data_IF_001196744894
#
_entry.id   IF_001196744894
#
_cell.length_a   1.000
_cell.length_b   1.000
_cell.length_c   1.000
_cell.angle_alpha   90.00
_cell.angle_beta   90.00
_cell.angle_gamma   90.00
#
_symmetry.space_group_name_H-M   'P 1'
#
loop_
_entity.id
_entity.type
_entity.pdbx_description
1 polymer ?
#
# COMPACT_ATOMS: atom_id res chain seq x y z
N UNK A 1 -2.74 -13.43 16.47
CA UNK A 1 -1.62 -12.65 15.41
C UNK A 1 -2.21 -11.27 15.30
N UNK A 2 -3.41 -11.10 14.89
CA UNK A 2 -4.25 -9.66 14.23
C UNK A 2 -4.81 -9.05 15.51
N UNK A 3 -4.36 -9.64 16.79
CA UNK A 3 -5.65 -9.05 17.82
C UNK A 3 -5.67 -7.20 17.73
N UNK A 4 -4.01 -6.88 17.40
CA UNK A 4 -3.98 -5.32 17.42
C UNK A 4 -4.44 -4.48 16.36
N UNK A 5 -5.34 -5.60 15.59
CA UNK A 5 -5.87 -5.05 14.19
C UNK A 5 -7.70 -5.19 13.94
N UNK A 6 -7.99 -5.96 14.95
CA UNK A 6 -8.96 -7.20 15.12
C UNK A 6 -10.22 -5.62 15.45
N UNK A 7 -10.61 -5.49 14.47
CA UNK A 7 -12.46 -5.03 15.33
C UNK A 7 -11.65 -3.01 15.01
N UNK A 8 -10.55 -3.00 14.19
CA UNK A 8 -10.30 -1.71 14.43
C UNK A 8 -9.86 -1.25 12.86
N UNK A 9 -10.18 -2.08 11.85
CA UNK A 9 -10.15 -1.89 10.89
C UNK A 9 -10.35 0.00 9.95
N UNK A 10 -11.80 0.17 10.46
CA UNK A 10 -12.53 1.27 10.06
C UNK A 10 -11.71 2.72 10.81
N UNK A 11 -11.45 2.79 11.81
CA UNK A 11 -11.02 3.62 12.62
C UNK A 11 -9.62 4.00 12.17
N UNK A 12 -8.77 2.84 11.94
CA UNK A 12 -7.19 3.09 11.20
C UNK A 12 -7.00 3.19 10.15
N UNK A 13 -8.81 3.19 9.15
CA UNK A 13 -8.41 3.63 7.63
C UNK A 13 -8.02 2.16 6.81
N UNK A 14 -7.81 0.95 7.32
CA UNK A 14 -7.74 -0.08 6.91
C UNK A 14 -8.65 -0.54 5.81
N UNK A 15 -8.64 -0.99 4.54
CA UNK A 15 -10.34 -1.63 4.26
C UNK A 15 -9.66 -3.02 4.43
N UNK A 16 -8.80 -3.60 4.37
CA UNK A 16 -8.84 -5.31 4.63
C UNK A 16 -7.00 -5.51 5.43
N UNK A 17 -7.26 -6.40 5.94
CA UNK A 17 -5.57 -6.41 5.70
C UNK A 17 -5.22 -8.40 5.74
N UNK A 18 -4.46 -9.01 5.49
CA UNK A 18 -3.88 -10.13 5.75
C UNK A 18 -2.38 -10.65 6.06
N UNK A 19 -2.48 -11.39 6.57
CA UNK A 19 -1.01 -12.54 7.26
C UNK A 19 -0.81 -13.05 6.64
N UNK A 20 0.63 -13.32 6.21
CA UNK A 20 1.30 -14.41 6.32
C UNK A 20 2.44 -15.58 6.85
N UNK A 21 2.93 -16.35 6.82
CA UNK A 21 3.97 -17.21 7.19
C UNK A 21 4.76 -17.30 6.26
N UNK A 22 6.26 -16.87 6.40
CA UNK A 22 7.20 -16.73 5.00
C UNK A 22 7.48 -19.01 4.54
N UNK A 23 7.16 -18.70 3.57
CA UNK A 23 7.31 -20.48 3.27
C UNK A 23 8.81 -20.67 3.71
N UNK A 24 8.89 -21.91 3.81
CA UNK A 24 10.07 -22.61 4.14
C UNK A 24 11.24 -22.82 3.07
N UNK A 25 11.18 -22.58 2.17
CA UNK A 25 11.70 -22.99 0.73
C UNK A 25 12.64 -21.04 0.92
N UNK A 26 11.71 -20.01 0.48
CA UNK A 26 11.94 -18.81 0.51
C UNK A 26 12.65 -18.54 1.54
N UNK A 27 12.40 -18.94 2.64
CA UNK A 27 13.33 -18.79 3.78
C UNK A 27 14.65 -18.88 3.58
N UNK A 28 15.08 -20.43 3.61
CA UNK A 28 16.18 -20.97 3.09
C UNK A 28 16.77 -20.50 2.19
N UNK A 29 16.51 -19.97 1.14
CA UNK A 29 17.13 -19.01 0.08
C UNK A 29 17.73 -17.49 0.51
N UNK A 30 16.48 -17.02 1.68
CA UNK A 30 16.85 -16.09 2.29
C UNK A 30 18.02 -16.03 3.09
N UNK A 31 18.03 -17.14 3.79
CA UNK A 31 19.15 -17.35 4.43
C UNK A 31 20.75 -17.37 4.18
N UNK A 32 20.70 -18.49 2.90
CA UNK A 32 21.96 -18.72 2.11
C UNK A 32 22.20 -17.03 1.44
N UNK A 33 21.35 -16.59 1.00
CA UNK A 33 21.87 -15.31 0.47
C UNK A 33 22.10 -14.28 1.18
N UNK A 34 21.78 -14.12 2.75
CA UNK A 34 22.38 -12.90 3.42
C UNK A 34 23.61 -13.34 4.05
N UNK A 35 23.78 -14.49 4.38
CA UNK A 35 25.11 -15.36 4.65
C UNK A 35 26.39 -15.13 3.51
N UNK A 36 25.81 -15.27 1.85
CA UNK A 36 27.21 -14.68 1.25
C UNK A 36 27.08 -13.43 1.14
N UNK A 37 25.88 -12.54 0.99
CA UNK A 37 26.28 -11.20 0.93
C UNK A 37 26.67 -10.21 2.55
N UNK A 38 27.06 -11.17 3.56
CA UNK A 38 27.56 -10.29 4.57
C UNK A 38 27.96 -11.17 5.55
N UNK A 39 28.94 -12.30 5.16
CA UNK A 39 29.47 -13.06 6.24
C UNK A 39 29.88 -12.73 7.50
N UNK A 40 30.57 -11.68 7.65
CA UNK A 40 30.60 -11.25 9.19
C UNK A 40 29.72 -11.25 10.00
N UNK A 41 28.43 -10.57 9.55
CA UNK A 41 27.38 -10.03 10.39
C UNK A 41 26.29 -11.83 10.42
N UNK A 42 26.01 -12.76 9.66
CA UNK A 42 25.26 -13.82 9.64
C UNK A 42 26.39 -14.78 9.94
N UNK A 43 27.40 -15.06 10.24
CA UNK A 43 28.21 -16.15 10.40
C UNK A 43 27.78 -17.21 11.45
N UNK A 44 27.32 -16.35 12.70
CA UNK A 44 26.95 -17.01 13.66
C UNK A 44 25.63 -17.75 13.88
N UNK A 45 24.79 -17.34 12.68
CA UNK A 45 23.35 -17.59 12.54
C UNK A 45 23.31 -18.91 12.44
N UNK A 46 22.64 -20.33 12.95
CA UNK A 46 22.14 -21.23 12.44
C UNK A 46 20.51 -21.46 13.10
N UNK A 47 20.19 -22.95 12.49
CA UNK A 47 18.68 -22.97 12.90
C UNK A 47 18.03 -22.92 14.54
N UNK A 48 19.33 -22.35 15.48
CA UNK A 48 18.12 -22.19 16.69
C UNK A 48 18.44 -20.90 16.88
N UNK A 49 18.85 -19.89 16.14
CA UNK A 49 19.32 -18.30 16.27
C UNK A 49 18.15 -17.95 15.24
N UNK A 50 18.28 -18.34 14.14
CA UNK A 50 17.72 -17.46 12.98
C UNK A 50 16.96 -16.49 12.97
N UNK A 51 15.78 -17.00 13.90
CA UNK A 51 14.44 -15.66 14.10
C UNK A 51 15.18 -14.37 14.50
N UNK A 52 16.05 -14.72 15.21
CA UNK A 52 17.09 -13.02 15.72
C UNK A 52 17.19 -12.16 14.47
N UNK A 53 17.34 -12.75 13.08
CA UNK A 53 17.93 -12.63 12.15
C UNK A 53 17.25 -12.11 10.91
N UNK A 54 15.97 -12.58 10.97
CA UNK A 54 15.11 -12.33 9.81
C UNK A 54 14.03 -11.88 10.26
N UNK A 55 13.05 -10.79 9.40
CA UNK A 55 12.64 -9.81 10.34
C UNK A 55 11.09 -9.85 9.44
N UNK A 56 10.95 -10.88 8.62
CA UNK A 56 9.80 -10.81 8.08
C UNK A 56 9.56 -12.28 8.11
N UNK A 57 9.48 -13.61 8.40
CA UNK A 57 8.50 -14.51 9.30
C UNK A 57 7.49 -14.64 9.27
N UNK A 58 6.82 -13.42 9.58
CA UNK A 58 5.50 -13.14 9.63
C UNK A 58 5.15 -12.07 9.15
N UNK A 59 4.52 -11.51 7.85
CA UNK A 59 4.04 -10.77 7.10
C UNK A 59 2.73 -10.00 7.28
N UNK A 60 2.21 -8.52 7.59
CA UNK A 60 1.23 -8.54 7.55
C UNK A 60 0.78 -7.10 6.49
N UNK A 61 0.17 -7.48 5.66
CA UNK A 61 -0.32 -6.40 4.60
C UNK A 61 -1.61 -5.77 5.11
N UNK A 62 -1.62 -4.30 5.33
CA UNK A 62 -2.50 -3.92 5.76
C UNK A 62 -2.79 -2.70 4.22
N UNK A 63 -4.02 -2.82 3.46
CA UNK A 63 -4.86 -2.16 2.50
C UNK A 63 -5.46 -0.82 2.96
N UNK A 64 -5.25 0.17 2.23
CA UNK A 64 -5.81 1.25 2.28
C UNK A 64 -6.50 1.79 0.82
N UNK A 65 -7.70 2.23 1.29
CA UNK A 65 -8.17 2.66 0.44
C UNK A 65 -7.90 4.10 -0.66
N UNK A 66 -7.35 4.89 0.36
CA UNK A 66 -6.75 5.93 0.17
C UNK A 66 -5.37 6.20 0.55
N UNK A 67 -4.53 6.68 -0.30
CA UNK A 67 -3.21 7.05 0.45
C UNK A 67 -3.40 7.58 1.88
N UNK A 68 -4.05 8.72 2.26
CA UNK A 68 -4.22 9.79 3.26
C UNK A 68 -4.60 9.26 4.49
N UNK A 69 -5.02 8.06 4.66
CA UNK A 69 -6.00 7.17 5.55
C UNK A 69 -4.24 6.28 6.19
N UNK A 70 -3.19 6.28 5.88
CA UNK A 70 -1.99 5.95 6.28
C UNK A 70 -1.43 6.48 7.52
N UNK A 71 -1.93 7.92 7.68
CA UNK A 71 -1.75 8.94 8.59
C UNK A 71 -2.33 7.88 9.78
N UNK A 72 -3.54 7.83 9.55
CA UNK A 72 -4.69 7.01 10.90
C UNK A 72 -3.52 5.78 11.45
N UNK A 73 -3.17 4.93 10.14
CA UNK A 73 -2.29 3.89 10.68
C UNK A 73 -1.27 3.78 11.49
N UNK A 74 -0.38 4.95 10.68
CA UNK A 74 0.68 5.40 11.41
C UNK A 74 0.86 5.62 13.54
N UNK A 75 -0.43 6.90 13.31
CA UNK A 75 -0.41 6.82 14.82
C UNK A 75 -0.96 5.68 15.59
N UNK A 76 -1.78 4.73 15.06
CA UNK A 76 -2.27 3.37 15.73
C UNK A 76 -1.62 2.60 16.02
N UNK A 77 -0.43 2.17 15.24
CA UNK A 77 0.70 1.21 15.04
C UNK A 77 1.85 1.91 16.27
N UNK A 78 2.04 3.61 15.99
CA UNK A 78 3.36 3.90 16.86
C UNK A 78 2.57 3.91 18.21
N UNK A 79 1.40 3.96 18.34
CA UNK A 79 0.88 3.92 20.01
C UNK A 79 1.55 2.69 20.74
N UNK A 80 1.04 1.73 19.92
CA UNK A 80 1.13 0.06 20.23
C UNK A 80 2.61 -0.25 20.59
N UNK A 81 3.59 0.38 19.50
CA UNK A 81 4.91 -0.06 18.83
C UNK A 81 5.11 1.29 19.27
N UNK A 82 5.97 1.11 20.42
CA UNK A 82 7.07 2.54 20.56
C UNK A 82 7.96 2.36 20.09
N UNK A 83 8.37 3.31 18.98
CA UNK A 83 9.73 3.48 19.11
C UNK A 83 11.24 3.32 20.40
N UNK A 84 11.73 1.93 20.10
CA UNK A 84 12.58 1.85 21.10
C UNK A 84 14.12 1.54 20.28
N UNK A 85 14.81 2.27 20.02
CA UNK A 85 15.99 2.18 19.23
C UNK A 85 16.98 1.69 20.13
N UNK A 86 17.52 1.77 21.13
CA UNK A 86 18.58 1.10 22.21
C UNK A 86 17.74 -0.13 22.03
N UNK A 87 16.68 -0.61 22.07
CA UNK A 87 16.01 -2.29 22.35
C UNK A 87 16.66 -3.44 20.75
N UNK A 88 16.50 -2.03 20.35
CA UNK A 88 16.84 -2.84 18.92
C UNK A 88 18.09 -3.44 18.87
N UNK A 89 18.87 -2.78 19.32
CA UNK A 89 20.47 -2.83 19.28
C UNK A 89 20.73 -3.49 19.82
N UNK A 90 20.36 -4.05 21.16
CA UNK A 90 20.18 -4.92 22.45
C UNK A 90 20.02 -6.39 21.83
N UNK A 91 18.71 -6.13 20.87
CA UNK A 91 18.47 -7.76 20.92
C UNK A 91 18.68 -8.16 18.98
N UNK A 92 19.46 -7.53 18.82
CA UNK A 92 20.39 -7.91 17.60
C UNK A 92 21.63 -8.58 17.76
N UNK A 93 21.95 -8.82 19.37
CA UNK A 93 22.47 -9.77 19.68
C UNK A 93 22.74 -10.44 20.58
N UNK A 94 21.60 -10.89 22.07
CA UNK A 94 21.11 -10.85 23.07
C UNK A 94 19.84 -12.04 23.03
N UNK A 95 19.89 -12.60 24.14
CA UNK A 95 18.69 -12.99 24.18
C UNK A 95 17.14 -12.61 24.43
N UNK A 96 16.26 -13.21 23.27
CA UNK A 96 15.03 -12.89 23.49
C UNK A 96 14.30 -12.54 24.85
N UNK A 97 14.25 -11.53 25.31
CA UNK A 97 12.90 -11.51 26.47
C UNK A 97 11.48 -11.74 25.43
N UNK A 98 11.10 -13.10 25.84
CA UNK A 98 10.05 -13.18 25.47
C UNK A 98 8.85 -13.10 26.08
N UNK A 99 9.12 -12.24 27.08
CA UNK A 99 8.31 -11.72 27.93
C UNK A 99 7.64 -9.84 27.37
N UNK A 100 8.91 -9.74 26.62
CA UNK A 100 8.86 -8.40 26.00
C UNK A 100 7.50 -7.37 25.37
N UNK A 101 6.85 -6.78 25.81
CA UNK A 101 5.60 -5.53 25.52
C UNK A 101 6.12 -6.21 24.27
N UNK A 102 5.15 -5.57 22.91
CA UNK A 102 5.69 -5.21 21.54
C UNK A 102 6.17 -3.58 21.41
N UNK A 103 7.33 -4.09 20.96
CA UNK A 103 8.27 -2.37 20.24
C UNK A 103 8.52 -2.26 18.64
N UNK A 104 8.96 -0.95 18.12
CA UNK A 104 9.14 -0.82 17.03
C UNK A 104 10.38 -1.30 17.36
N UNK A 105 10.95 -2.22 15.74
CA UNK A 105 12.38 -2.58 16.03
C UNK A 105 12.85 -2.12 15.15
N UNK A 106 12.80 -1.38 14.16
CA UNK A 106 13.61 -0.25 13.36
C UNK A 106 12.64 0.90 12.83
N UNK A 107 12.80 2.26 13.29
CA UNK A 107 12.21 3.49 12.20
C UNK A 107 11.75 3.08 11.25
N UNK A 108 10.32 3.12 10.89
CA UNK A 108 9.56 2.56 9.65
C UNK A 108 10.19 3.34 8.25
N UNK A 109 10.02 2.85 7.30
CA UNK A 109 10.50 2.60 5.96
C UNK A 109 9.72 3.02 4.95
N UNK A 110 9.20 3.97 4.67
CA UNK A 110 8.54 4.77 3.33
C UNK A 110 9.29 4.49 1.87
N UNK A 111 8.67 3.58 1.45
CA UNK A 111 9.19 3.21 -0.04
C UNK A 111 8.54 4.47 -1.04
N UNK A 112 8.64 5.68 -2.15
CA UNK A 112 7.52 6.22 -2.94
C UNK A 112 8.40 6.01 -4.29
N UNK A 113 7.82 5.90 -5.38
CA UNK A 113 8.22 5.86 -6.44
C UNK A 113 9.04 7.54 -6.94
N UNK A 114 10.02 7.12 -7.90
CA UNK A 114 10.46 8.30 -8.51
C UNK A 114 9.55 9.35 -8.62
N UNK A 115 9.86 10.76 -7.92
CA UNK A 115 7.92 11.62 -8.63
C UNK A 115 6.95 11.82 -7.99
N UNK A 116 6.75 11.04 -6.83
CA UNK A 116 5.62 10.40 -6.07
C UNK A 116 5.84 12.39 -5.17
N UNK A 117 4.89 12.69 -4.82
CA UNK A 117 4.53 13.78 -3.50
C UNK A 117 4.55 12.53 -2.50
N UNK A 118 5.78 13.41 -1.84
CA UNK A 118 6.11 12.36 -0.07
C UNK A 118 5.46 13.20 0.69
N UNK A 119 4.90 14.35 0.62
CA UNK A 119 4.54 15.56 2.01
C UNK A 119 3.99 14.80 2.82
N UNK A 120 2.86 13.90 2.75
CA UNK A 120 2.54 13.70 3.74
C UNK A 120 2.62 12.28 4.76
N UNK A 121 4.68 12.13 4.25
CA UNK A 121 5.27 11.35 5.19
C UNK A 121 6.28 12.22 6.17
N UNK A 122 6.79 12.94 5.32
CA UNK A 122 7.15 14.29 5.71
C UNK A 122 7.27 14.71 7.67
N UNK A 123 6.30 14.84 7.89
CA UNK A 123 5.78 14.93 9.02
C UNK A 123 6.06 14.23 10.00
N UNK A 124 5.99 12.75 9.99
CA UNK A 124 6.15 11.52 10.67
C UNK A 124 7.22 10.48 10.90
N UNK A 125 7.81 10.82 9.35
CA UNK A 125 9.00 9.86 9.37
C UNK A 125 10.46 10.76 8.68
N UNK A 126 11.43 10.30 9.54
CA UNK A 126 12.88 11.50 9.25
C UNK A 126 13.18 11.13 7.56
N UNK A 127 13.74 11.86 6.65
CA UNK A 127 14.14 12.22 5.23
C UNK A 127 14.92 10.92 5.40
N UNK A 128 15.94 10.33 5.76
CA UNK A 128 16.38 9.58 5.49
C UNK A 128 15.86 7.90 6.02
N UNK A 129 14.58 7.80 5.86
CA UNK A 129 13.66 6.47 5.95
C UNK A 129 12.79 6.76 4.72
N UNK A 130 12.65 8.06 3.97
CA UNK A 130 12.20 7.69 2.87
C UNK A 130 12.94 7.65 1.85
N UNK A 131 12.45 6.94 0.89
CA UNK A 131 13.05 5.76 -0.25
C UNK A 131 12.67 5.99 -1.28
N UNK A 132 13.05 6.34 -1.97
CA UNK A 132 12.82 6.57 -3.48
C UNK A 132 13.68 4.92 -3.97
N UNK A 133 12.16 4.68 -4.93
CA UNK A 133 12.16 3.46 -5.75
C UNK A 133 11.90 3.62 -7.14
N UNK A 134 12.44 2.72 -7.74
CA UNK A 134 12.30 2.75 -9.45
C UNK A 134 10.38 2.66 -9.84
N UNK A 135 9.80 1.83 -9.04
CA UNK A 135 8.30 1.62 -9.21
C UNK A 135 7.80 0.92 -8.05
N UNK A 136 8.26 0.46 -7.06
CA UNK A 136 7.39 -0.02 -5.80
C UNK A 136 7.40 1.09 -4.63
N UNK A 137 5.60 1.55 -4.26
CA UNK A 137 5.27 2.02 -2.69
C UNK A 137 4.90 1.01 -1.68
N UNK A 138 5.09 1.45 -0.76
CA UNK A 138 4.83 0.57 0.66
C UNK A 138 5.02 1.62 2.13
N UNK A 139 4.67 0.94 2.95
CA UNK A 139 5.66 1.91 4.19
C UNK A 139 5.56 0.49 5.08
N UNK A 140 6.94 0.17 5.69
CA UNK A 140 7.27 -0.81 6.10
C UNK A 140 7.46 -0.75 7.39
N UNK A 141 6.59 -1.44 8.37
CA UNK A 141 6.99 -1.52 9.84
C UNK A 141 7.32 -3.05 10.56
N UNK A 142 8.55 -2.64 11.07
CA UNK A 142 9.40 -3.87 11.86
C UNK A 142 9.11 -3.55 13.33
N UNK A 143 8.21 -4.66 13.69
CA UNK A 143 8.11 -4.71 15.07
C UNK A 143 8.24 -5.64 15.69
N UNK A 144 8.13 -6.34 16.92
CA UNK A 144 8.34 -7.45 17.35
C UNK A 144 7.18 -7.52 18.76
N UNK A 145 6.70 -8.37 18.86
CA UNK A 145 5.34 -8.96 19.50
C UNK A 145 5.62 -10.17 19.69
N UNK A 146 5.87 -10.55 21.15
CA UNK A 146 5.82 -11.72 21.85
C UNK A 146 7.43 -12.17 21.26
N UNK A 147 8.39 -11.71 21.36
CA UNK A 147 9.70 -11.90 21.26
C UNK A 147 9.78 -12.31 19.78
N UNK A 148 8.68 -12.12 18.69
CA UNK A 148 9.03 -12.44 17.24
C UNK A 148 9.05 -11.33 16.46
N UNK A 149 9.93 -11.35 15.47
CA UNK A 149 10.15 -10.43 14.55
C UNK A 149 8.38 -10.21 13.52
N UNK A 150 7.82 -9.46 13.37
CA UNK A 150 6.52 -9.28 12.22
C UNK A 150 6.84 -7.96 11.55
N UNK A 151 7.11 -8.28 10.13
CA UNK A 151 6.94 -6.82 9.24
C UNK A 151 5.15 -6.62 8.93
N UNK A 152 5.13 -5.22 8.81
CA UNK A 152 4.13 -4.59 8.63
C UNK A 152 4.09 -3.81 7.30
N UNK A 153 3.53 -4.26 6.25
CA UNK A 153 3.29 -3.71 4.80
C UNK A 153 2.04 -3.01 4.50
N UNK A 154 2.24 -1.55 4.51
CA UNK A 154 0.94 -0.39 4.10
C UNK A 154 0.94 -0.11 2.44
N UNK A 155 -0.36 -0.61 2.07
CA UNK A 155 -0.06 0.03 0.92
C UNK A 155 -1.47 0.26 0.33
N UNK A 156 -1.62 1.10 -0.94
CA UNK A 156 -3.43 0.94 -1.06
C UNK A 156 -3.21 0.17 -1.86
N UNK A 157 -4.93 -0.27 -2.44
CA UNK A 157 -5.68 -1.49 -3.10
C UNK A 157 -4.77 -1.27 -4.59
N UNK A 158 -4.53 -0.32 -5.27
CA UNK A 158 -3.98 -0.35 -6.32
C UNK A 158 -2.19 -0.81 -6.34
N UNK A 159 -1.52 -0.27 -5.52
CA UNK A 159 -0.42 -0.57 -5.32
C UNK A 159 -0.52 -2.06 -5.38
N UNK A 160 -1.30 -3.15 -4.16
CA UNK A 160 -1.45 -4.28 -4.09
C UNK A 160 -1.54 -4.87 -5.15
N UNK A 161 -2.65 -4.55 -6.11
CA UNK A 161 -3.19 -5.40 -7.13
C UNK A 161 -2.12 -4.68 -8.21
N UNK A 162 -1.40 -3.98 -8.93
CA UNK A 162 0.12 -3.87 -9.60
C UNK A 162 0.97 -4.96 -8.71
N UNK A 163 1.08 -4.94 -7.41
CA UNK A 163 2.45 -5.54 -6.91
C UNK A 163 2.21 -7.05 -7.20
N UNK A 164 0.86 -7.96 -6.87
CA UNK A 164 0.38 -9.17 -7.27
C UNK A 164 0.62 -9.23 -8.48
N UNK A 165 0.28 -8.74 -9.46
CA UNK A 165 0.46 -9.25 -10.69
C UNK A 165 1.97 -8.79 -11.50
N UNK A 166 2.61 -7.95 -11.01
CA UNK A 166 4.08 -7.83 -11.74
C UNK A 166 5.07 -9.50 -10.60
N UNK A 167 5.02 -9.38 -9.33
CA UNK A 167 5.51 -10.76 -8.56
C UNK A 167 4.63 -11.79 -10.01
N UNK A 168 3.77 -12.08 -9.84
CA UNK A 168 2.87 -13.23 -10.70
C UNK A 168 3.57 -14.18 -12.01
N UNK A 169 3.92 -12.48 -13.00
CA UNK A 169 4.50 -12.11 -14.28
C UNK A 169 5.96 -12.14 -14.46
N UNK A 170 6.32 -11.43 -13.79
CA UNK A 170 7.68 -11.63 -13.77
C UNK A 170 8.79 -12.30 -12.70
N UNK A 171 7.90 -12.49 -11.49
CA UNK A 171 9.04 -13.25 -10.77
C UNK A 171 8.60 -14.72 -10.87
N UNK A 172 9.59 -16.04 -10.64
CA UNK A 172 11.47 -15.89 -10.77
C UNK A 172 11.55 -15.82 -12.13
N UNK A 173 11.13 -16.22 -12.93
CA UNK A 173 11.31 -17.19 -14.16
C UNK A 173 11.20 -16.13 -15.66
N UNK A 174 10.69 -15.00 -15.40
CA UNK A 174 10.56 -13.75 -16.76
C UNK A 174 11.33 -12.89 -16.15
N UNK A 175 12.05 -12.51 -15.20
CA UNK A 175 13.21 -11.46 -15.56
C UNK A 175 14.00 -11.33 -16.39
N UNK A 176 14.04 -10.06 -17.16
CA UNK A 176 14.20 -9.87 -18.50
C UNK A 176 13.83 -9.94 -19.76
N UNK A 177 12.62 -10.08 -19.71
CA UNK A 177 11.25 -10.09 -20.69
C UNK A 177 11.09 -8.16 -20.98
N UNK A 178 11.97 -7.47 -21.96
CA UNK A 178 11.69 -6.28 -22.10
C UNK A 178 10.32 -6.35 -22.01
N UNK A 179 9.22 -6.74 -22.99
CA UNK A 179 7.64 -6.46 -23.32
C UNK A 179 7.29 -6.80 -21.70
N UNK A 180 7.26 -7.49 -21.28
CA UNK A 180 6.96 -7.93 -19.58
C UNK A 180 7.39 -6.78 -18.23
N UNK A 181 8.24 -6.31 -18.67
CA UNK A 181 8.85 -5.09 -17.97
C UNK A 181 8.04 -3.72 -18.57
N UNK A 182 7.82 -3.84 -19.70
CA UNK A 182 7.37 -2.36 -20.44
C UNK A 182 5.88 -2.39 -19.53
N UNK A 183 5.03 -3.66 -19.99
CA UNK A 183 3.66 -3.90 -19.67
C UNK A 183 3.31 -3.55 -18.18
N UNK A 184 4.70 -4.32 -16.95
CA UNK A 184 4.10 -3.72 -15.51
C UNK A 184 4.94 -2.57 -15.21
N UNK A 185 5.73 -1.76 -16.04
CA UNK A 185 6.05 -0.21 -15.66
C UNK A 185 4.77 0.53 -15.87
N UNK A 186 4.11 0.40 -17.35
CA UNK A 186 3.07 1.05 -17.49
C UNK A 186 1.63 1.05 -16.71
N UNK A 187 1.56 -0.30 -16.15
CA UNK A 187 0.24 -0.81 -15.21
C UNK A 187 1.17 -0.04 -13.70
N UNK A 188 1.83 0.05 -13.36
CA UNK A 188 2.76 0.68 -12.15
C UNK A 188 2.05 2.32 -12.61
N UNK A 189 2.47 2.64 -13.45
CA UNK A 189 1.73 4.35 -13.64
C UNK A 189 0.21 4.11 -13.37
N UNK A 190 -0.59 3.21 -13.96
CA UNK A 190 -2.24 3.16 -14.23
C UNK A 190 -2.46 3.16 -12.83
N UNK A 191 -1.82 2.50 -12.10
CA UNK A 191 -1.81 2.14 -10.44
C UNK A 191 -1.62 3.65 -9.57
N UNK A 192 -0.78 3.92 -9.56
CA UNK A 192 -0.22 5.47 -9.48
C UNK A 192 -1.43 6.81 -9.61
N UNK A 193 -1.88 6.43 -10.91
CA UNK A 193 -2.72 7.54 -11.00
C UNK A 193 -4.14 7.25 -10.62
N UNK A 194 -4.46 5.79 -10.28
CA UNK A 194 -5.66 5.57 -9.31
C UNK A 194 -5.56 6.04 -8.07
N UNK A 195 -4.18 6.15 -7.52
CA UNK A 195 -4.03 6.55 -6.28
C UNK A 195 -3.98 8.17 -6.30
N UNK A 196 -3.84 8.91 -7.27
CA UNK A 196 -4.35 9.98 -7.22
C UNK A 196 -5.22 10.29 -7.70
N UNK A 197 -6.16 9.54 -8.31
CA UNK A 197 -7.65 10.02 -8.18
C UNK A 197 -8.25 9.77 -7.41
N UNK A 198 -8.12 8.67 -6.55
CA UNK A 198 -9.05 8.32 -5.28
C UNK A 198 -8.54 9.17 -3.83
N UNK A 199 -6.96 10.04 -3.63
CA UNK A 199 -6.54 11.35 -3.46
C UNK A 199 -7.80 12.17 -3.68
N UNK A 200 -7.66 12.39 -4.74
CA UNK A 200 -8.67 13.80 -5.39
C UNK A 200 -10.42 13.84 -5.05
N UNK A 201 -10.67 12.55 -5.02
CA UNK A 201 -12.12 12.25 -4.60
C UNK A 201 -12.10 12.39 -3.17
N UNK A 202 -11.43 11.91 -2.17
CA UNK A 202 -11.26 11.67 -1.13
C UNK A 202 -11.36 13.37 -0.81
N UNK A 203 -10.49 14.19 -1.18
CA UNK A 203 -10.50 15.66 -0.81
C UNK A 203 -12.09 16.40 -1.18
N UNK A 204 -12.84 15.76 -2.67
CA UNK A 204 -13.59 16.75 -2.93
C UNK A 204 -14.99 16.10 -1.76
N UNK A 205 -14.87 14.96 -0.84
CA UNK A 205 -16.08 14.15 0.15
C UNK A 205 -15.89 15.43 0.86
N UNK A 206 -14.73 16.34 1.63
CA UNK A 206 -14.79 17.00 2.72
C UNK A 206 -14.99 18.73 2.35
N UNK A 207 -15.54 19.01 0.91
CA UNK A 207 -15.84 20.00 0.75
C UNK A 207 -17.81 19.69 0.47
N UNK A 208 -18.11 20.80 1.53
CA UNK A 208 -19.71 21.32 1.77
C UNK A 208 -20.18 21.31 0.69
N UNK A 209 -21.60 20.31 0.35
CA UNK A 209 -22.17 20.29 -0.48
C UNK A 209 -22.23 21.71 -1.55
N UNK A 210 -22.81 22.54 -0.78
CA UNK A 210 -23.55 23.91 -0.64
C UNK A 210 -22.32 24.61 -1.90
N UNK A 211 -20.78 24.23 -1.68
CA UNK A 211 -20.17 24.75 -2.60
C UNK A 211 -19.85 24.02 -4.14
N UNK A 212 -20.29 22.80 -4.09
CA UNK A 212 -20.60 21.84 -5.44
C UNK A 212 -21.71 22.14 -6.15
N UNK A 213 -22.93 22.44 -5.20
CA UNK A 213 -24.29 23.08 -6.03
C UNK A 213 -23.89 24.34 -7.37
N UNK A 214 -23.27 25.24 -6.01
CA UNK A 214 -22.99 26.44 -7.17
C UNK A 214 -22.52 26.65 -8.30
N UNK A 215 -21.60 25.13 -8.53
CA UNK A 215 -20.36 25.07 -9.46
C UNK A 215 -21.40 24.54 -10.56
N UNK A 216 -22.32 23.60 -9.71
CA UNK A 216 -23.17 22.95 -11.25
C UNK A 216 -24.10 23.71 -11.70
N UNK A 217 -24.52 24.74 -10.92
CA UNK A 217 -25.62 25.93 -11.36
C UNK A 217 -24.58 26.46 -12.23
N UNK A 218 -23.30 27.11 -12.17
CA UNK A 218 -22.62 27.81 -13.13
C UNK A 218 -22.25 26.80 -14.23
N UNK A 219 -22.22 25.45 -14.06
CA UNK A 219 -21.93 24.71 -15.29
C UNK A 219 -23.22 24.14 -16.39
N UNK A 220 -24.02 24.40 -15.39
CA UNK A 220 -25.11 24.14 -16.10
C UNK A 220 -26.21 25.39 -16.63
N UNK A 221 -26.06 26.68 -15.74
CA UNK A 221 -26.04 27.76 -16.81
C UNK A 221 -25.31 28.36 -17.79
N UNK A 222 -24.49 27.86 -18.15
CA UNK A 222 -22.98 27.13 -19.19
C UNK A 222 -23.54 27.22 -20.27
N UNK A 223 -24.99 27.43 -20.79
CA UNK A 223 -25.10 27.34 -22.36
C UNK A 223 -25.06 25.43 -23.25
N UNK A 224 -26.48 25.14 -22.72
CA UNK A 224 -27.23 24.71 -23.46
C UNK A 224 -27.82 25.33 -24.13
N UNK A 225 -27.68 25.54 -25.44
CA UNK A 225 -28.07 25.66 -26.59
C UNK A 225 -29.97 25.68 -26.75
N UNK A 226 -30.46 26.63 -27.18
CA UNK A 226 -31.78 26.34 -27.17
C UNK A 226 -32.63 25.32 -27.75
N UNK A 227 -31.65 24.73 -28.87
CA UNK A 227 -32.01 23.32 -29.53
C UNK A 227 -31.63 22.27 -28.97
N UNK A 228 -30.54 22.13 -27.86
CA UNK A 228 -30.26 21.12 -27.24
C UNK A 228 -31.40 20.78 -26.16
N UNK A 229 -31.41 22.23 -25.36
CA UNK A 229 -33.16 21.76 -24.30
C UNK A 229 -34.00 21.29 -24.68
N UNK A 230 -34.69 21.84 -26.24
CA UNK A 230 -35.68 20.94 -26.69
C UNK A 230 -35.76 19.87 -27.03
N UNK A 231 -34.74 19.15 -27.18
CA UNK A 231 -34.06 17.92 -27.57
C UNK A 231 -34.10 16.75 -26.67
N UNK A 232 -33.88 17.00 -25.13
CA UNK A 232 -33.91 16.62 -23.91
C UNK A 232 -35.23 16.34 -23.20
N UNK A 233 -36.09 17.86 -23.22
CA UNK A 233 -37.51 17.76 -22.77
C UNK A 233 -38.45 16.80 -23.79
N UNK A 234 -38.24 16.08 -24.89
CA UNK A 234 -38.86 16.10 -25.56
C UNK A 234 -38.36 14.19 -25.70
N UNK A 235 -37.53 13.62 -25.24
CA UNK A 235 -36.73 12.17 -25.31
C UNK A 235 -38.20 11.58 -24.04
N UNK A 236 -39.13 10.49 -24.05
CA UNK A 236 -39.60 10.08 -22.95
C UNK A 236 -38.61 8.64 -22.70
N UNK A 237 -39.01 8.75 -21.46
CA UNK A 237 -38.42 7.75 -20.62
C UNK A 237 -37.96 6.23 -21.23
N UNK A 238 -38.43 6.25 -22.25
CA UNK A 238 -38.54 4.88 -22.74
C UNK A 238 -37.67 4.57 -23.77
N UNK A 239 -36.74 5.55 -24.29
CA UNK A 239 -35.74 5.71 -24.95
C UNK A 239 -34.44 5.36 -24.66
N UNK A 240 -34.21 5.29 -23.18
CA UNK A 240 -33.08 4.90 -22.46
C UNK A 240 -32.70 3.74 -22.12
N UNK A 241 -33.45 2.85 -22.45
CA UNK A 241 -33.22 1.27 -22.70
C UNK A 241 -32.61 0.69 -24.23
N UNK A 242 -33.27 1.62 -25.05
CA UNK A 242 -32.22 1.51 -26.61
C UNK A 242 -30.69 2.16 -26.77
N UNK A 243 -30.34 2.84 -25.71
CA UNK A 243 -29.02 3.88 -25.48
C UNK A 243 -27.74 2.56 -25.09
N UNK A 244 -28.38 1.63 -24.18
CA UNK A 244 -27.41 0.60 -23.82
C UNK A 244 -27.16 -0.33 -25.10
N UNK A 245 -28.45 -0.82 -25.60
CA UNK A 245 -28.01 -1.64 -26.84
C UNK A 245 -27.17 -1.25 -27.71
N UNK A 246 -27.12 0.11 -28.12
CA UNK A 246 -26.54 0.58 -29.06
C UNK A 246 -24.85 1.04 -28.64
N UNK A 247 -24.60 1.11 -27.35
CA UNK A 247 -23.24 0.83 -26.96
C UNK A 247 -22.82 -0.54 -26.43
N UNK A 248 -23.32 -1.27 -26.55
CA UNK A 248 -22.87 -3.02 -26.60
C UNK A 248 -23.29 -3.27 -27.49
N UNK A 249 -23.65 -2.68 -28.73
CA UNK A 249 -23.15 -3.20 -30.06
C UNK A 249 -21.85 -2.67 -30.60
N UNK A 250 -21.44 -1.28 -30.67
CA UNK A 250 -20.07 -1.20 -30.47
C UNK A 250 -19.14 -1.98 -29.99
N UNK A 251 -18.76 -2.43 -28.61
CA UNK A 251 -17.86 -2.53 -27.77
C UNK A 251 -18.03 -4.37 -27.98
N UNK A 252 -18.64 -5.37 -29.44
CA UNK A 252 -18.67 -6.49 -29.99
C UNK A 252 -18.25 -6.68 -31.61
N UNK A 253 -17.79 -5.40 -32.34
CA UNK A 253 -16.58 -5.21 -33.19
C UNK A 253 -15.51 -5.19 -32.69
#
# INVERSE_FOLDING_TARGET
MAEFLQDKEKEIGLQSYHSRLKDTEHLVEKLVRKRLENYAKYRKMDATNYMRYVTDLIGIRGLLLYREDWVNFHKYITHWFKNDPEKYIRDYGRDYDQNASGYMAEPPKVHTRLGDYADIYMNWIPEENILDRKHYRAVHYIVVYRGVYIEIQIKTLFEEGWGEIDHSILYPRRKGNAMLTEFSELLNRLAGMGDEMGSFYRRLQVVPDEKFQSKETIVRKRELKPQVKAAVEKRDLNEIHTMDDAVWSILKE
#
